data_IF_300859041853
#
_entry.id   IF_300859041853
#
_cell.length_a   1.000
_cell.length_b   1.000
_cell.length_c   1.000
_cell.angle_alpha   90.00
_cell.angle_beta   90.00
_cell.angle_gamma   90.00
#
_symmetry.space_group_name_H-M   'P 1'
#
loop_
_entity.id
_entity.type
_entity.pdbx_description
1 polymer ?
#
# COMPACT_ATOMS: atom_id res chain seq x y z
N UNK A 1 3.88 5.99 22.13
CA UNK A 1 2.97 5.06 21.49
C UNK A 1 3.10 5.11 19.82
N UNK A 2 4.75 4.75 19.38
CA UNK A 2 5.47 4.83 18.43
C UNK A 2 5.32 2.99 17.99
N UNK A 3 5.96 2.26 19.23
CA UNK A 3 5.83 0.69 18.98
C UNK A 3 4.61 0.33 18.85
N UNK A 4 3.54 0.72 18.51
CA UNK A 4 2.34 -0.40 18.67
C UNK A 4 2.43 -0.70 16.91
N UNK A 5 2.50 0.10 15.76
CA UNK A 5 2.66 -0.26 14.03
C UNK A 5 3.79 -1.24 13.88
N UNK A 6 4.91 -1.62 14.41
CA UNK A 6 5.63 -2.30 14.13
C UNK A 6 5.23 -3.73 14.11
N UNK A 7 4.75 -4.35 14.73
CA UNK A 7 4.31 -5.85 15.11
C UNK A 7 3.54 -5.76 14.18
N UNK A 8 2.48 -5.81 13.98
CA UNK A 8 1.43 -6.07 12.77
C UNK A 8 2.13 -6.18 10.84
N UNK A 9 3.34 -5.58 10.55
CA UNK A 9 4.01 -5.98 10.07
C UNK A 9 5.37 -7.32 9.77
N UNK A 10 5.56 -8.13 11.30
CA UNK A 10 5.88 -9.12 11.87
C UNK A 10 5.29 -10.33 11.40
N UNK A 11 4.25 -10.49 11.77
CA UNK A 11 3.74 -12.10 10.98
C UNK A 11 3.11 -11.75 9.72
N UNK A 12 3.72 -10.60 8.77
CA UNK A 12 3.27 -10.55 7.09
C UNK A 12 5.11 -11.16 7.33
N UNK A 13 6.22 -10.34 7.62
CA UNK A 13 7.13 -10.79 7.02
C UNK A 13 7.91 -11.66 7.61
N UNK A 14 7.39 -12.25 8.43
CA UNK A 14 8.08 -14.20 8.28
C UNK A 14 7.16 -14.76 7.71
N UNK A 15 6.29 -14.86 7.05
CA UNK A 15 5.88 -15.57 6.13
C UNK A 15 6.28 -15.01 4.76
N UNK A 16 6.77 -13.96 4.52
CA UNK A 16 7.26 -13.77 3.08
C UNK A 16 8.79 -14.44 2.94
N UNK A 17 9.55 -14.68 3.89
CA UNK A 17 11.03 -14.77 3.80
C UNK A 17 10.90 -16.02 3.39
N UNK A 18 10.41 -16.98 3.97
CA UNK A 18 9.65 -18.79 3.70
C UNK A 18 8.83 -19.00 3.02
N UNK A 19 9.37 -18.25 1.29
CA UNK A 19 8.26 -19.53 0.69
C UNK A 19 8.98 -20.08 0.01
N UNK A 20 8.19 -21.61 0.96
CA UNK A 20 8.64 -22.56 0.27
C UNK A 20 7.50 -23.06 -1.54
N UNK A 21 8.25 -23.40 -2.27
CA UNK A 21 7.50 -23.61 -3.45
C UNK A 21 5.88 -24.44 -3.25
N UNK A 22 5.65 -25.04 -2.05
CA UNK A 22 4.22 -25.72 -1.80
C UNK A 22 3.67 -24.79 -0.79
N UNK A 23 2.98 -23.47 -1.45
CA UNK A 23 2.33 -22.98 -0.21
C UNK A 23 0.89 -23.68 0.35
N UNK A 24 0.64 -23.34 1.72
CA UNK A 24 -0.19 -24.26 2.65
C UNK A 24 -1.37 -24.02 2.15
N UNK A 25 -2.25 -24.73 1.23
CA UNK A 25 -3.48 -23.91 0.72
C UNK A 25 -4.84 -24.09 1.89
N UNK A 26 -5.09 -23.41 2.34
CA UNK A 26 -6.12 -22.88 3.31
C UNK A 26 -7.22 -22.65 3.19
N UNK A 27 -8.19 -23.96 1.94
CA UNK A 27 -9.03 -23.66 2.00
C UNK A 27 -10.05 -24.95 2.36
N UNK A 28 -10.15 -24.42 3.70
CA UNK A 28 -11.07 -25.10 4.80
C UNK A 28 -12.78 -24.82 4.40
N UNK A 29 -13.28 -26.20 4.21
CA UNK A 29 -14.72 -26.18 4.40
C UNK A 29 -15.55 -25.86 5.74
N UNK A 30 -16.26 -25.08 5.60
CA UNK A 30 -16.83 -24.60 7.03
C UNK A 30 -18.49 -25.26 6.78
N UNK A 31 -18.83 -24.46 5.92
CA UNK A 31 -20.16 -24.38 5.35
C UNK A 31 -20.75 -25.36 4.22
N UNK A 32 -21.99 -25.81 3.76
CA UNK A 32 -21.85 -27.05 2.27
C UNK A 32 -23.12 -25.91 1.70
N UNK A 33 -22.08 -24.97 0.80
CA UNK A 33 -22.36 -24.45 -0.34
C UNK A 33 -22.01 -24.66 -1.52
N UNK A 34 -22.45 -24.80 -2.32
CA UNK A 34 -22.78 -25.31 -3.95
C UNK A 34 -22.84 -23.88 -4.83
N UNK A 35 -22.20 -23.68 -5.84
CA UNK A 35 -21.89 -22.46 -6.54
C UNK A 35 -21.82 -22.87 -7.74
N UNK A 36 -22.75 -22.58 -8.72
CA UNK A 36 -23.23 -22.82 -9.50
C UNK A 36 -23.10 -21.81 -11.33
N UNK A 37 -22.45 -21.90 -12.37
CA UNK A 37 -23.06 -21.67 -14.00
C UNK A 37 -21.72 -20.84 -13.68
N UNK A 38 -22.27 -19.61 -14.05
CA UNK A 38 -21.51 -17.64 -13.91
C UNK A 38 -20.80 -17.56 -12.54
N UNK A 39 -21.06 -17.91 -11.68
CA UNK A 39 -20.63 -17.48 -10.13
C UNK A 39 -19.57 -18.48 -9.78
N UNK A 40 -19.96 -19.75 -10.13
CA UNK A 40 -19.09 -20.61 -9.98
C UNK A 40 -17.52 -20.17 -11.01
N UNK A 41 -17.75 -20.01 -12.05
CA UNK A 41 -16.70 -19.56 -12.88
C UNK A 41 -16.07 -18.12 -12.14
N UNK A 42 -16.87 -16.92 -11.69
CA UNK A 42 -16.40 -16.49 -11.22
C UNK A 42 -15.23 -16.49 -9.74
N UNK A 43 -15.90 -17.22 -9.24
CA UNK A 43 -14.98 -17.84 -7.93
C UNK A 43 -13.80 -18.62 -8.22
N UNK A 44 -13.70 -19.15 -9.62
CA UNK A 44 -12.34 -20.00 -10.28
C UNK A 44 -11.21 -18.67 -10.55
N UNK A 45 -11.78 -17.57 -11.48
CA UNK A 45 -11.31 -16.26 -11.95
C UNK A 45 -11.05 -15.54 -10.46
N UNK A 46 -11.71 -15.34 -9.73
CA UNK A 46 -10.69 -14.51 -8.25
C UNK A 46 -9.85 -15.33 -7.99
N UNK A 47 -9.98 -17.11 -7.52
CA UNK A 47 -9.17 -17.66 -7.03
C UNK A 47 -7.58 -17.28 -7.86
N UNK A 48 -7.82 -17.45 -9.16
CA UNK A 48 -6.52 -17.22 -10.06
C UNK A 48 -5.89 -15.71 -9.96
N UNK A 49 -6.52 -14.76 -10.05
CA UNK A 49 -6.79 -13.72 -10.02
C UNK A 49 -5.63 -13.44 -8.47
N UNK A 50 -5.99 -13.94 -7.63
CA UNK A 50 -5.38 -13.26 -6.13
C UNK A 50 -4.18 -14.48 -6.07
N UNK A 51 -4.58 -15.82 -6.52
CA UNK A 51 -3.25 -16.50 -6.09
C UNK A 51 -1.96 -16.10 -7.36
N UNK A 52 -2.57 -15.68 -8.16
CA UNK A 52 -1.50 -14.90 -9.07
C UNK A 52 -0.83 -13.69 -8.03
N UNK A 53 -1.10 -13.01 -7.31
CA UNK A 53 -0.84 -12.09 -6.99
C UNK A 53 -0.13 -12.10 -5.69
N UNK A 54 -0.85 -13.25 -4.36
CA UNK A 54 -0.28 -13.80 -3.69
C UNK A 54 1.37 -14.16 -4.04
N UNK A 55 1.31 -15.25 -5.10
CA UNK A 55 2.71 -15.99 -5.39
C UNK A 55 4.11 -14.80 -5.80
N UNK A 56 3.49 -13.75 -5.95
CA UNK A 56 4.33 -12.23 -6.12
C UNK A 56 4.76 -11.63 -4.45
N UNK A 57 4.21 -12.23 -3.14
CA UNK A 57 3.99 -11.79 -2.37
C UNK A 57 3.03 -10.21 -1.73
N UNK A 58 2.14 -10.09 -3.23
CA UNK A 58 0.89 -8.76 -2.93
C UNK A 58 -0.02 -9.58 -2.20
N UNK A 59 -0.99 -9.41 -0.59
CA UNK A 59 -2.35 -9.83 -0.83
C UNK A 59 -3.16 -8.76 -1.12
N UNK A 60 -4.18 -9.07 -1.61
CA UNK A 60 -4.91 -8.69 -2.25
C UNK A 60 -6.63 -8.02 -1.09
N UNK A 61 -6.77 -6.70 -1.37
CA UNK A 61 -8.07 -6.88 -0.51
C UNK A 61 -9.19 -7.30 -1.55
N UNK A 62 -10.50 -7.18 -1.22
CA UNK A 62 -11.63 -7.41 -1.89
C UNK A 62 -11.77 -6.49 -2.53
N UNK A 63 -11.75 -5.29 -2.07
CA UNK A 63 -11.64 -3.96 -3.50
C UNK A 63 -10.89 -4.10 -4.79
N UNK A 64 -9.69 -4.59 -4.06
CA UNK A 64 -8.68 -4.37 -5.38
C UNK A 64 -8.91 -5.95 -6.38
N UNK A 65 -9.79 -7.06 -5.58
CA UNK A 65 -10.27 -8.38 -6.27
C UNK A 65 -11.23 -7.83 -7.35
N UNK A 66 -11.86 -6.96 -6.80
CA UNK A 66 -13.05 -6.19 -7.58
C UNK A 66 -12.71 -5.43 -8.95
N UNK A 67 -12.06 -4.72 -8.55
CA UNK A 67 -11.31 -4.02 -9.34
C UNK A 67 -10.58 -4.68 -10.75
N UNK A 68 -10.05 -6.02 -9.94
CA UNK A 68 -8.91 -6.47 -11.29
C UNK A 68 -10.03 -7.55 -11.42
N UNK A 69 -11.46 -8.02 -11.45
CA UNK A 69 -12.57 -8.40 -12.43
C UNK A 69 -13.05 -7.74 -13.59
N UNK A 70 -13.06 -6.14 -12.68
CA UNK A 70 -13.66 -4.94 -14.07
C UNK A 70 -12.98 -5.01 -15.12
N UNK A 71 -11.22 -4.82 -14.51
CA UNK A 71 -10.40 -4.62 -15.65
C UNK A 71 -10.24 -5.42 -16.85
N UNK A 72 -10.20 -7.00 -16.10
CA UNK A 72 -10.29 -8.29 -17.14
C UNK A 72 -11.86 -8.51 -18.07
N UNK A 73 -12.82 -7.12 -17.90
CA UNK A 73 -13.98 -7.63 -18.36
C UNK A 73 -14.42 -8.79 -17.73
N UNK A 74 -14.47 -9.23 -16.41
CA UNK A 74 -15.15 -10.21 -16.00
C UNK A 74 -16.59 -9.91 -15.21
N UNK A 75 -16.87 -8.48 -14.87
CA UNK A 75 -17.83 -8.07 -14.07
C UNK A 75 -18.23 -6.57 -15.07
N UNK A 76 -19.24 -5.60 -14.64
CA UNK A 76 -19.54 -4.25 -14.54
C UNK A 76 -18.83 -3.49 -13.63
N UNK A 77 -18.10 -2.25 -13.60
CA UNK A 77 -17.82 -1.17 -13.33
C UNK A 77 -19.23 -0.80 -12.46
N UNK A 78 -19.84 -1.22 -11.50
CA UNK A 78 -20.52 -0.58 -10.40
C UNK A 78 -20.83 -1.22 -8.92
N UNK A 79 -21.60 -0.05 -7.95
CA UNK A 79 -21.33 -0.92 -6.77
C UNK A 79 -22.19 -1.99 -6.58
N UNK A 80 -22.83 -2.40 -7.54
CA UNK A 80 -24.22 -3.51 -6.88
C UNK A 80 -22.95 -4.86 -7.73
N UNK A 81 -21.95 -4.98 -8.35
CA UNK A 81 -21.26 -5.59 -8.85
C UNK A 81 -19.92 -5.84 -7.50
N UNK A 82 -19.50 -4.30 -6.78
CA UNK A 82 -18.69 -4.83 -6.26
C UNK A 82 -19.43 -5.70 -4.53
N UNK A 83 -20.60 -4.78 -4.84
CA UNK A 83 -21.57 -5.84 -2.98
C UNK A 83 -21.87 -6.81 -3.51
N UNK A 84 -21.69 -7.79 -4.86
CA UNK A 84 -21.75 -9.04 -5.01
C UNK A 84 -20.36 -9.76 -4.77
N UNK A 85 -19.28 -9.67 -5.53
CA UNK A 85 -18.09 -9.86 -5.08
C UNK A 85 -17.43 -10.10 -3.83
N UNK A 86 -17.94 -8.79 -3.25
CA UNK A 86 -17.94 -8.88 -1.30
C UNK A 86 -19.00 -10.52 -0.82
N UNK A 87 -19.66 -10.49 -1.13
CA UNK A 87 -20.60 -11.22 -0.64
C UNK A 87 -20.05 -12.84 -1.18
N UNK A 88 -19.82 -13.03 -2.83
CA UNK A 88 -19.12 -14.02 -2.82
C UNK A 88 -18.02 -14.62 -2.36
N UNK A 89 -16.81 -13.67 -2.06
CA UNK A 89 -15.52 -13.89 -1.45
C UNK A 89 -15.79 -14.43 -0.24
N UNK A 90 -16.65 -13.98 0.72
CA UNK A 90 -16.93 -14.32 1.90
C UNK A 90 -17.85 -15.85 1.88
N UNK A 91 -18.89 -16.14 0.77
CA UNK A 91 -19.49 -17.37 1.25
C UNK A 91 -18.87 -18.39 0.19
N UNK A 92 -17.75 -18.01 -0.53
CA UNK A 92 -16.57 -18.89 -0.87
C UNK A 92 -15.37 -19.62 -0.05
N UNK A 93 -15.19 -18.67 0.92
CA UNK A 93 -14.01 -18.78 1.75
C UNK A 93 -14.61 -19.81 2.74
N UNK A 94 -16.26 -19.63 3.10
CA UNK A 94 -17.00 -20.18 4.45
C UNK A 94 -17.29 -21.86 3.18
N UNK A 95 -17.52 -21.65 2.29
CA UNK A 95 -17.53 -22.92 1.65
C UNK A 95 -16.60 -23.69 1.06
N UNK A 96 -15.39 -23.33 1.26
CA UNK A 96 -13.70 -23.95 0.97
C UNK A 96 -13.32 -23.65 -0.37
N UNK A 97 -14.02 -22.92 -1.01
CA UNK A 97 -13.57 -22.26 -2.54
C UNK A 97 -12.83 -21.22 -2.98
N UNK A 98 -12.55 -20.76 -1.71
CA UNK A 98 -11.23 -19.59 -1.48
C UNK A 98 -10.69 -19.56 -1.01
N UNK A 99 -9.16 -19.52 -1.31
CA UNK A 99 -8.09 -19.46 -0.18
C UNK A 99 -8.41 -18.38 1.07
N UNK A 100 -8.04 -18.55 2.29
CA UNK A 100 -7.99 -17.44 3.51
C UNK A 100 -7.07 -16.73 3.29
N UNK A 101 -5.62 -16.62 3.08
CA UNK A 101 -4.63 -16.12 2.73
C UNK A 101 -4.45 -15.67 1.25
N UNK A 102 -5.40 -15.24 0.54
CA UNK A 102 -5.42 -14.40 -0.87
C UNK A 102 -5.76 -13.30 -0.74
N UNK A 103 -6.84 -12.88 0.23
CA UNK A 103 -7.42 -11.91 0.11
C UNK A 103 -7.34 -11.40 2.01
N UNK A 104 -7.29 -10.02 1.92
CA UNK A 104 -7.08 -9.55 3.42
C UNK A 104 -8.22 -8.72 3.89
N UNK A 105 -8.05 -8.48 5.23
CA UNK A 105 -8.97 -7.51 5.42
C UNK A 105 -8.31 -6.71 6.68
N UNK A 106 -7.71 -5.18 6.38
CA UNK A 106 -6.46 -5.00 7.42
C UNK A 106 -7.17 -4.57 8.69
N UNK A 107 -8.53 -4.18 8.38
CA UNK A 107 -9.03 -3.35 9.78
C UNK A 107 -9.42 -4.26 10.66
N UNK A 108 -9.10 -4.98 10.93
CA UNK A 108 -9.61 -5.78 12.05
C UNK A 108 -8.90 -6.74 12.66
N UNK A 109 -7.59 -6.06 13.76
CA UNK A 109 -6.74 -6.69 14.24
C UNK A 109 -6.83 -7.28 15.80
N UNK A 110 -6.47 -8.67 16.32
CA UNK A 110 -6.38 -8.57 17.74
C UNK A 110 -5.31 -7.79 18.05
N UNK A 111 -5.39 -7.18 19.17
CA UNK A 111 -4.25 -6.83 19.80
C UNK A 111 -3.67 -7.45 21.04
N UNK A 112 -2.61 -7.94 21.58
CA UNK A 112 -2.10 -9.01 22.82
C UNK A 112 -0.17 -8.00 23.00
N UNK A 113 -0.41 -8.31 24.38
CA UNK A 113 1.59 -7.52 24.43
C UNK A 113 2.35 -9.01 24.17
N UNK A 114 3.82 -8.62 23.51
CA UNK A 114 4.86 -9.35 23.19
C UNK A 114 4.83 -10.16 24.51
N UNK A 115 5.15 -11.73 23.97
CA UNK A 115 5.85 -12.41 25.30
C UNK A 115 7.27 -13.36 24.26
N UNK A 116 8.15 -13.29 25.22
CA UNK A 116 9.50 -14.55 24.69
C UNK A 116 9.57 -15.24 26.11
N UNK A 117 10.30 -16.17 25.48
CA UNK A 117 10.30 -17.63 26.53
C UNK A 117 11.54 -17.15 27.50
N UNK A 118 12.42 -16.45 27.07
CA UNK A 118 13.68 -16.52 27.65
C UNK A 118 14.79 -15.24 27.31
N UNK A 119 14.91 -14.20 28.01
CA UNK A 119 16.26 -13.22 28.17
C UNK A 119 17.11 -13.18 26.59
N UNK A 120 17.47 -14.78 26.27
CA UNK A 120 17.97 -14.57 24.92
C UNK A 120 17.24 -14.69 23.56
N UNK A 121 15.89 -15.15 23.95
CA UNK A 121 14.90 -14.74 22.54
C UNK A 121 14.75 -12.76 22.48
N UNK A 122 14.29 -12.51 23.26
CA UNK A 122 14.05 -11.24 23.09
C UNK A 122 15.68 -10.20 23.35
N UNK A 123 16.55 -10.50 22.96
CA UNK A 123 17.87 -9.89 22.73
C UNK A 123 17.65 -10.20 20.99
N UNK A 124 17.77 -11.42 20.36
CA UNK A 124 17.50 -11.95 19.42
C UNK A 124 16.46 -10.94 18.16
N UNK A 125 15.29 -10.73 19.36
CA UNK A 125 14.25 -9.78 18.75
C UNK A 125 14.90 -8.69 18.33
N UNK A 126 15.80 -7.94 19.68
CA UNK A 126 16.02 -6.51 19.22
C UNK A 126 17.00 -6.55 17.95
N UNK A 127 18.07 -7.63 18.23
CA UNK A 127 19.03 -7.43 16.43
C UNK A 127 18.21 -7.91 15.29
N UNK A 128 17.21 -8.37 15.04
CA UNK A 128 16.29 -8.66 14.10
C UNK A 128 15.82 -7.33 13.69
N UNK A 129 15.16 -6.40 15.06
CA UNK A 129 14.39 -5.63 14.34
C UNK A 129 15.04 -4.27 14.16
N UNK A 130 16.64 -4.37 14.42
CA UNK A 130 17.48 -2.89 14.76
C UNK A 130 17.67 -2.80 13.24
N UNK A 131 17.85 -1.21 13.32
CA UNK A 131 16.93 -0.82 11.95
C UNK A 131 17.84 0.97 12.31
N UNK A 132 18.77 1.24 10.78
CA UNK A 132 19.48 2.59 11.16
C UNK A 132 18.66 3.46 10.32
N UNK A 133 18.38 4.80 9.98
CA UNK A 133 18.48 5.69 8.86
C UNK A 133 19.33 5.17 7.59
N UNK A 134 18.96 5.05 7.25
CA UNK A 134 20.20 4.26 6.10
C UNK A 134 19.83 5.30 4.86
N UNK A 135 18.72 6.32 5.00
CA UNK A 135 18.91 7.51 4.13
C UNK A 135 19.30 8.63 4.54
N UNK A 136 19.66 8.68 5.82
CA UNK A 136 20.46 9.82 6.41
C UNK A 136 21.36 10.57 5.68
N UNK A 137 22.14 9.90 5.00
CA UNK A 137 23.08 10.50 3.62
C UNK A 137 22.85 11.35 2.89
N UNK A 138 21.53 10.54 2.38
CA UNK A 138 21.19 10.61 0.93
C UNK A 138 21.05 12.75 0.67
N UNK A 139 21.24 12.98 -0.77
CA UNK A 139 20.62 14.50 -0.53
C UNK A 139 18.83 14.61 -0.76
N UNK A 140 18.53 14.01 -0.85
CA UNK A 140 16.89 14.15 -0.66
C UNK A 140 15.84 13.41 0.43
N UNK A 141 15.31 13.91 1.29
CA UNK A 141 14.29 13.88 2.21
C UNK A 141 12.82 13.12 1.20
N UNK A 142 12.67 11.77 1.16
CA UNK A 142 11.54 11.68 0.36
C UNK A 142 10.49 10.82 1.17
N UNK A 143 8.63 11.23 1.01
CA UNK A 143 8.04 10.56 1.75
C UNK A 143 7.05 10.36 0.21
N UNK A 144 6.79 9.14 0.29
CA UNK A 144 5.78 8.07 -0.37
C UNK A 144 4.32 8.58 0.06
N UNK A 145 3.58 9.20 -0.65
CA UNK A 145 1.80 9.52 0.00
C UNK A 145 1.33 8.79 -1.32
N UNK A 146 0.38 8.29 -0.22
CA UNK A 146 -0.99 7.71 -1.28
C UNK A 146 -2.44 8.04 -0.71
N UNK A 147 -3.49 8.31 -1.81
CA UNK A 147 -5.28 8.65 -0.75
C UNK A 147 -5.15 7.75 -0.15
N UNK A 148 -5.77 5.92 -0.52
CA UNK A 148 -6.68 5.46 -0.28
C UNK A 148 -5.71 4.19 0.71
N UNK A 149 -5.78 3.96 2.18
CA UNK A 149 -5.28 3.20 3.02
C UNK A 149 -5.54 1.90 2.60
N UNK A 150 -6.02 1.43 1.90
CA UNK A 150 -6.55 -0.08 1.28
C UNK A 150 -5.25 -0.30 0.14
N UNK A 151 -4.34 0.87 -0.33
CA UNK A 151 -3.13 0.45 -1.07
C UNK A 151 -1.94 0.96 -0.33
N UNK A 152 -1.86 0.80 0.80
CA UNK A 152 -0.53 1.63 1.64
C UNK A 152 0.28 0.00 1.33
N UNK A 153 -0.35 -1.13 1.95
CA UNK A 153 1.20 -2.07 1.60
C UNK A 153 0.94 -2.01 0.10
N UNK A 154 1.10 -2.01 -0.93
CA UNK A 154 1.48 -1.77 -2.32
C UNK A 154 2.47 -1.05 -2.36
N UNK A 155 1.85 0.07 -1.33
CA UNK A 155 3.22 1.38 -1.33
C UNK A 155 4.29 0.59 -0.33
N UNK A 156 4.14 0.63 0.79
CA UNK A 156 5.06 -0.26 1.52
C UNK A 156 6.14 -1.18 0.88
N UNK A 157 5.66 -2.16 0.29
CA UNK A 157 6.53 -3.06 -0.23
C UNK A 157 7.22 -2.48 -1.50
N UNK A 158 7.15 -1.28 -2.55
CA UNK A 158 7.49 -0.55 -3.36
C UNK A 158 8.70 0.33 -2.67
N UNK A 159 8.62 0.53 -1.23
CA UNK A 159 9.70 1.81 -0.94
C UNK A 159 10.28 0.69 0.37
N UNK A 160 9.98 -0.25 0.83
CA UNK A 160 10.86 -0.75 2.21
C UNK A 160 12.06 -0.99 1.66
N UNK A 161 12.43 -1.55 0.70
CA UNK A 161 13.89 -2.08 0.40
C UNK A 161 14.74 -0.60 0.14
N UNK A 162 13.95 0.49 -0.08
CA UNK A 162 14.41 2.10 -0.04
C UNK A 162 14.71 2.86 1.19
N UNK A 163 13.81 2.10 2.06
CA UNK A 163 14.18 2.92 3.45
C UNK A 163 13.21 4.34 3.35
N UNK A 164 11.94 3.83 2.74
CA UNK A 164 11.42 5.42 2.58
C UNK A 164 9.93 5.61 2.84
N UNK A 165 10.00 6.40 4.04
CA UNK A 165 8.53 6.39 4.39
C UNK A 165 7.31 7.01 3.64
N UNK A 166 6.46 6.00 3.93
CA UNK A 166 5.17 6.18 3.73
C UNK A 166 3.88 6.41 4.23
N UNK A 167 2.98 7.09 3.78
CA UNK A 167 1.45 7.85 4.70
C UNK A 167 0.42 7.57 3.88
N UNK A 168 -0.62 7.26 4.48
CA UNK A 168 -2.01 7.56 3.87
C UNK A 168 -3.04 8.80 3.88
N UNK A 169 -3.37 9.70 3.28
CA UNK A 169 -3.92 10.61 3.47
C UNK A 169 -5.51 10.57 3.91
N UNK A 170 -5.81 9.13 3.68
CA UNK A 170 -7.47 8.72 3.49
C UNK A 170 -8.23 9.90 3.15
N UNK A 171 -8.17 10.12 1.81
CA UNK A 171 -9.22 12.05 1.54
C UNK A 171 -8.28 12.95 2.03
N UNK A 172 -9.59 13.54 2.49
CA UNK A 172 -8.47 14.81 3.19
C UNK A 172 -7.67 14.62 4.32
N UNK A 173 -6.79 14.81 4.48
CA UNK A 173 -5.75 14.71 5.84
C UNK A 173 -6.28 15.57 6.68
N UNK A 174 -6.30 15.25 8.16
CA UNK A 174 -6.50 15.88 9.06
C UNK A 174 -5.62 17.15 9.15
N UNK A 175 -6.17 18.36 9.75
CA UNK A 175 -4.89 19.28 9.92
C UNK A 175 -3.91 19.18 10.80
N UNK A 176 -3.82 18.06 12.12
CA UNK A 176 -2.93 17.56 12.76
C UNK A 176 -1.78 16.61 12.12
N UNK A 177 -2.18 15.67 11.15
CA UNK A 177 -1.33 15.33 10.12
C UNK A 177 -0.52 15.74 9.58
N UNK A 178 -1.27 16.63 9.08
CA UNK A 178 -0.51 17.66 8.34
C UNK A 178 0.47 18.87 8.68
N UNK A 179 -0.10 19.11 10.17
CA UNK A 179 1.38 19.91 10.62
C UNK A 179 2.26 19.16 11.11
N UNK A 180 2.32 17.66 11.59
CA UNK A 180 3.19 16.65 11.83
C UNK A 180 3.79 16.44 10.51
N UNK A 181 3.66 16.35 9.42
CA UNK A 181 4.21 16.08 8.12
C UNK A 181 5.11 17.25 7.81
N UNK A 182 4.57 18.51 7.88
CA UNK A 182 5.11 19.89 7.79
C UNK A 182 6.48 20.10 9.04
N UNK A 183 6.10 19.84 10.37
CA UNK A 183 7.45 19.17 11.41
C UNK A 183 8.52 18.66 10.74
N UNK A 184 7.78 17.04 9.71
CA UNK A 184 9.09 16.65 9.72
C UNK A 184 10.20 16.86 8.40
N UNK A 185 8.80 17.30 7.38
CA UNK A 185 9.71 17.89 6.42
C UNK A 185 10.56 19.70 7.06
N UNK A 186 10.60 20.00 7.64
CA UNK A 186 11.22 21.28 8.27
C UNK A 186 12.34 20.20 8.80
N UNK A 187 12.49 19.64 9.65
CA UNK A 187 13.47 19.04 10.19
C UNK A 187 14.45 18.03 9.57
N UNK A 188 14.21 17.47 8.67
CA UNK A 188 14.80 16.52 7.67
C UNK A 188 16.34 17.70 6.94
N UNK A 189 16.50 18.30 7.31
CA UNK A 189 17.47 19.44 6.74
C UNK A 189 18.21 19.34 5.22
N UNK A 190 17.16 18.65 4.62
CA UNK A 190 16.90 18.40 3.27
C UNK A 190 16.02 18.77 2.55
N UNK A 191 16.57 18.75 1.11
CA UNK A 191 15.53 18.91 -0.18
C UNK A 191 14.24 17.39 0.00
N UNK A 192 12.84 18.33 0.07
CA UNK A 192 12.38 16.96 0.78
C UNK A 192 11.18 17.19 -0.60
N UNK A 193 11.03 15.92 -0.85
CA UNK A 193 10.00 15.28 -1.78
C UNK A 193 8.96 14.79 -1.48
N UNK A 194 7.62 15.08 -1.77
CA UNK A 194 6.87 14.14 -1.28
C UNK A 194 6.06 13.52 -3.35
N UNK A 195 6.02 12.37 -3.24
CA UNK A 195 5.92 11.61 -3.95
C UNK A 195 4.54 11.16 -3.84
N UNK A 196 3.18 11.46 -4.64
CA UNK A 196 1.85 11.60 -4.06
C UNK A 196 1.13 10.96 -5.30
N UNK A 197 0.42 9.92 -4.83
CA UNK A 197 -0.98 9.28 -6.10
C UNK A 197 -2.24 8.91 -5.46
N UNK A 198 -3.07 9.39 -5.58
CA UNK A 198 -4.52 9.91 -5.35
C UNK A 198 -5.42 9.59 -6.67
N UNK A 199 -6.91 9.71 -6.52
CA UNK A 199 -6.94 9.31 -7.59
C UNK A 199 -7.73 10.52 -8.62
N UNK A 200 -8.21 10.09 -9.56
CA UNK A 200 -8.05 11.05 -10.71
C UNK A 200 -9.82 11.34 -10.99
N UNK A 201 -10.28 12.32 -10.32
CA UNK A 201 -11.65 12.65 -10.01
C UNK A 201 -11.32 14.14 -9.23
N UNK A 202 -13.19 14.42 -9.45
CA UNK A 202 -13.05 16.20 -8.93
C UNK A 202 -12.31 16.32 -7.26
N UNK A 203 -12.80 15.11 -6.38
CA UNK A 203 -12.23 15.69 -4.89
C UNK A 203 -10.52 14.85 -4.89
N UNK A 204 -9.86 14.20 -5.33
CA UNK A 204 -8.43 13.70 -5.73
C UNK A 204 -7.82 14.66 -6.02
N UNK A 205 -8.23 15.59 -7.08
CA UNK A 205 -7.28 16.13 -7.66
C UNK A 205 -7.42 17.75 -6.54
N UNK A 206 -8.65 18.13 -6.10
CA UNK A 206 -8.37 19.21 -4.86
C UNK A 206 -7.92 18.37 -3.89
N UNK A 207 -7.57 17.20 -2.98
CA UNK A 207 -6.97 16.95 -1.76
C UNK A 207 -5.70 17.22 -2.31
N UNK A 208 -4.71 16.80 -3.14
CA UNK A 208 -3.64 17.44 -3.21
C UNK A 208 -3.38 18.65 -3.60
N UNK A 209 -4.34 19.71 -4.11
CA UNK A 209 -3.94 20.74 -3.74
C UNK A 209 -4.14 21.39 -2.28
N UNK A 210 -5.07 21.10 -1.54
CA UNK A 210 -5.40 21.32 -0.24
C UNK A 210 -4.25 21.08 0.84
N UNK A 211 -3.37 19.52 0.20
CA UNK A 211 -2.53 18.87 1.22
C UNK A 211 -1.15 20.33 0.84
N UNK A 212 -1.03 20.74 -0.47
CA UNK A 212 0.03 21.66 -0.85
C UNK A 212 -0.25 23.21 -0.18
N UNK A 213 -1.50 23.45 -0.27
CA UNK A 213 -1.56 24.63 0.57
C UNK A 213 -1.43 24.39 1.83
N UNK A 214 -1.83 23.74 2.86
CA UNK A 214 -1.34 23.61 4.18
C UNK A 214 -0.27 23.41 4.73
N UNK A 215 0.35 22.35 3.63
CA UNK A 215 1.87 22.15 3.93
C UNK A 215 2.97 23.68 4.04
N UNK A 216 2.59 24.23 2.94
CA UNK A 216 2.94 25.82 2.67
C UNK A 216 2.62 26.22 3.95
N UNK A 217 0.99 26.46 3.97
CA UNK A 217 0.68 27.37 5.39
C UNK A 217 1.39 26.90 6.63
N UNK A 218 2.19 25.97 6.85
CA UNK A 218 2.84 25.54 8.27
C UNK A 218 4.46 25.73 7.44
N UNK A 219 4.70 26.24 6.77
CA UNK A 219 6.23 26.70 6.31
C UNK A 219 7.21 25.49 6.08
N UNK A 220 6.65 24.72 6.09
CA UNK A 220 7.32 23.81 5.27
C UNK A 220 7.79 23.96 3.62
N UNK A 221 8.97 23.81 3.40
CA UNK A 221 9.53 23.88 1.99
C UNK A 221 9.77 22.28 1.50
N UNK A 222 8.86 22.04 0.37
CA UNK A 222 8.77 20.77 -0.05
C UNK A 222 8.70 20.99 -2.26
N UNK A 223 8.71 20.01 -2.82
CA UNK A 223 8.40 19.78 -3.47
C UNK A 223 7.07 18.93 -3.77
N UNK A 224 6.12 18.78 -4.30
CA UNK A 224 4.77 17.72 -4.17
C UNK A 224 4.74 17.27 -6.06
N UNK A 225 5.06 15.93 -6.22
CA UNK A 225 5.08 15.45 -7.06
C UNK A 225 4.44 14.81 -7.37
N UNK A 226 2.78 14.77 -7.81
CA UNK A 226 1.96 14.05 -8.48
C UNK A 226 2.27 12.94 -9.29
N UNK A 227 2.44 11.85 -8.71
CA UNK A 227 3.10 10.28 -9.63
C UNK A 227 1.96 9.29 -10.29
N UNK A 228 0.58 9.41 -9.81
CA UNK A 228 -0.71 8.92 -10.23
C UNK A 228 -2.21 9.55 -9.85
N UNK A 229 -2.96 8.95 -10.16
CA UNK A 229 -3.25 8.60 -11.19
C UNK A 229 -3.50 9.68 -12.46
N UNK A 230 -2.17 10.03 -13.66
CA UNK A 230 -2.45 10.76 -14.90
C UNK A 230 -3.13 10.50 -15.69
N UNK A 231 -3.21 11.63 -16.83
CA UNK A 231 -4.29 11.04 -18.16
C UNK A 231 -3.68 10.71 -19.23
N UNK A 232 -1.98 10.69 -19.20
CA UNK A 232 -1.39 9.80 -19.67
C UNK A 232 -1.21 8.18 -19.51
N UNK A 233 -1.62 7.88 -18.10
CA UNK A 233 -1.79 6.48 -17.76
C UNK A 233 -3.10 5.71 -17.47
N UNK A 234 -3.87 6.80 -17.94
CA UNK A 234 -5.41 6.73 -17.95
C UNK A 234 -5.50 6.09 -19.81
N UNK A 235 -4.99 6.89 -20.87
CA UNK A 235 -4.91 6.44 -21.68
C UNK A 235 -4.01 5.30 -22.02
N UNK A 236 -2.54 5.07 -21.43
CA UNK A 236 -1.96 4.23 -21.95
C UNK A 236 -2.72 2.53 -21.31
N UNK A 237 -2.90 2.56 -20.26
CA UNK A 237 -3.40 1.55 -19.68
C UNK A 237 -5.24 1.71 -19.80
N UNK A 238 -5.62 2.74 -20.84
CA UNK A 238 -6.73 2.00 -21.18
C UNK A 238 -7.82 1.82 -20.18
N UNK A 239 -7.90 2.58 -18.95
CA UNK A 239 -8.62 2.12 -17.88
C UNK A 239 -10.40 2.71 -17.88
N UNK A 240 -10.62 1.90 -17.10
CA UNK A 240 -12.06 1.85 -16.81
C UNK A 240 -12.34 3.04 -16.34
N UNK A 241 -13.61 4.06 -16.85
CA UNK A 241 -13.62 5.32 -16.23
C UNK A 241 -14.63 5.08 -15.44
N UNK A 242 -15.54 5.66 -14.53
CA UNK A 242 -16.87 5.62 -14.05
C UNK A 242 -17.16 7.42 -14.01
N UNK A 243 -18.56 7.31 -14.31
CA UNK A 243 -19.03 9.05 -13.97
C UNK A 243 -18.82 9.50 -12.58
N UNK A 244 -18.39 11.29 -12.76
CA UNK A 244 -17.95 11.79 -11.59
C UNK A 244 -19.10 12.01 -11.18
N UNK A 245 -19.14 12.13 -9.42
CA UNK A 245 -20.29 12.46 -9.02
C UNK A 245 -20.92 14.17 -9.50
N UNK A 246 -22.09 14.28 -9.92
CA UNK A 246 -22.47 15.31 -10.45
C UNK A 246 -22.67 16.89 -8.95
N UNK A 247 -22.83 15.16 -7.83
CA UNK A 247 -23.01 16.36 -6.78
C UNK A 247 -21.75 16.59 -5.91
N UNK A 248 -20.70 16.12 -6.33
CA UNK A 248 -19.43 16.82 -5.68
C UNK A 248 -18.83 18.57 -6.32
N UNK A 249 -19.25 18.95 -5.38
CA UNK A 249 -18.74 20.37 -5.06
C UNK A 249 -17.61 21.08 -5.98
N UNK A 250 -16.87 20.25 -6.15
CA UNK A 250 -15.69 20.58 -7.17
C UNK A 250 -15.50 20.01 -8.95
N UNK A 251 -16.83 19.55 -8.49
CA UNK A 251 -17.01 18.88 -10.46
C UNK A 251 -16.61 20.18 -11.36
N UNK A 252 -16.75 21.42 -11.38
CA UNK A 252 -17.27 22.52 -11.83
C UNK A 252 -15.72 22.94 -12.12
N UNK A 253 -15.09 23.38 -11.07
CA UNK A 253 -12.91 23.47 -11.70
C UNK A 253 -12.32 22.04 -11.86
N UNK A 254 -12.97 20.86 -11.72
CA UNK A 254 -12.30 19.64 -12.45
C UNK A 254 -12.81 19.72 -14.12
N UNK A 255 -13.89 19.84 -14.31
CA UNK A 255 -14.34 19.92 -15.76
C UNK A 255 -13.37 21.33 -16.20
N UNK A 256 -13.73 22.31 -15.65
CA UNK A 256 -12.70 23.54 -16.10
C UNK A 256 -10.94 22.86 -16.32
N UNK A 257 -10.14 22.88 -15.61
CA UNK A 257 -8.96 22.16 -15.32
C UNK A 257 -8.84 20.68 -16.66
N UNK A 258 -9.60 20.23 -16.72
CA UNK A 258 -9.26 18.73 -17.30
C UNK A 258 -10.03 18.82 -18.58
N UNK A 259 -11.38 19.09 -19.02
CA UNK A 259 -12.01 18.68 -19.77
C UNK A 259 -13.49 17.53 -19.77
N UNK A 260 -12.86 17.07 -18.71
CA UNK A 260 -13.47 15.72 -18.51
C UNK A 260 -14.79 15.44 -17.27
N UNK A 261 -15.69 14.75 -17.81
CA UNK A 261 -16.79 14.42 -16.97
C UNK A 261 -16.51 12.77 -16.38
N UNK A 262 -15.76 12.40 -16.51
CA UNK A 262 -15.39 10.82 -16.38
C UNK A 262 -14.30 11.10 -15.20
N UNK A 263 -14.54 10.10 -14.21
CA UNK A 263 -13.70 10.02 -13.17
C UNK A 263 -12.48 8.64 -13.24
N UNK A 264 -11.41 8.53 -12.43
CA UNK A 264 -10.72 7.35 -12.66
C UNK A 264 -10.21 6.98 -11.06
N UNK A 265 -10.67 5.97 -10.57
CA UNK A 265 -10.29 5.12 -9.00
C UNK A 265 -8.27 4.65 -8.64
N UNK A 266 -7.66 5.22 -8.17
CA UNK A 266 -6.46 4.61 -8.09
C UNK A 266 -6.46 3.46 -7.95
N UNK A 267 -7.38 2.58 -7.67
CA UNK A 267 -7.89 0.91 -7.29
C UNK A 267 -7.83 0.39 -8.81
N UNK A 268 -7.83 1.16 -9.66
CA UNK A 268 -7.88 0.55 -11.25
C UNK A 268 -6.55 0.32 -11.45
N UNK A 269 -5.75 0.49 -10.94
CA UNK A 269 -4.30 0.55 -11.58
C UNK A 269 -3.75 -0.76 -11.42
N UNK A 270 -3.12 -1.77 -12.00
CA UNK A 270 -2.58 -2.84 -11.28
C UNK A 270 -1.82 -2.41 -10.44
N UNK A 271 -1.50 -3.22 -8.92
CA UNK A 271 -0.53 -3.67 -8.52
C UNK A 271 0.91 -2.83 -8.64
N UNK A 272 1.13 -3.75 -9.33
CA UNK A 272 2.45 -3.80 -10.23
C UNK A 272 2.69 -2.85 -10.97
N UNK A 273 2.07 -2.16 -11.64
CA UNK A 273 2.39 -0.63 -12.23
C UNK A 273 2.29 0.31 -11.25
N UNK A 274 1.21 0.22 -9.90
CA UNK A 274 1.82 1.52 -9.07
C UNK A 274 2.97 1.13 -8.14
N UNK A 275 3.42 0.19 -7.90
CA UNK A 275 4.56 -0.44 -7.21
C UNK A 275 5.61 0.33 -7.79
N UNK A 276 5.57 -0.06 -9.41
CA UNK A 276 6.93 0.19 -10.70
C UNK A 276 6.82 1.80 -10.81
N UNK A 277 5.99 2.96 -10.32
CA UNK A 277 5.76 4.42 -10.18
C UNK A 277 6.75 4.69 -9.18
N UNK A 278 6.43 4.51 -7.59
CA UNK A 278 7.42 4.75 -6.61
C UNK A 278 8.46 4.06 -6.79
N UNK A 279 8.85 2.86 -6.89
CA UNK A 279 10.64 2.52 -7.41
C UNK A 279 10.87 3.07 -8.15
N UNK A 280 10.61 3.68 -9.32
CA UNK A 280 10.97 4.28 -10.85
C UNK A 280 11.62 5.89 -9.89
N UNK A 281 10.36 6.45 -9.30
CA UNK A 281 11.09 7.94 -9.00
C UNK A 281 11.94 7.94 -7.59
N UNK A 282 11.65 6.89 -6.91
CA UNK A 282 12.74 6.96 -5.64
C UNK A 282 14.05 6.54 -6.63
N UNK A 283 14.00 5.48 -7.33
CA UNK A 283 15.20 5.62 -7.60
C UNK A 283 16.03 6.26 -8.24
N UNK A 284 15.21 7.05 -9.38
CA UNK A 284 15.89 8.69 -9.96
C UNK A 284 16.47 9.56 -8.68
N UNK A 285 16.13 9.64 -7.51
CA UNK A 285 16.19 10.47 -6.30
C UNK A 285 17.62 9.87 -5.29
N UNK A 286 17.65 8.16 -5.75
CA UNK A 286 18.81 7.76 -4.75
C UNK A 286 19.75 8.00 -5.17
N UNK A 287 20.81 7.92 -4.59
CA UNK A 287 22.57 7.94 -4.35
C UNK A 287 22.63 6.42 -3.97
N UNK A 288 22.72 5.68 -5.12
CA UNK A 288 23.08 4.32 -4.33
C UNK A 288 24.42 4.02 -3.67
N UNK A 289 25.24 4.58 -4.26
CA UNK A 289 26.68 3.99 -3.22
C UNK A 289 26.52 4.61 -1.88
N UNK A 290 25.64 5.55 -1.53
CA UNK A 290 25.40 6.41 -0.03
C UNK A 290 24.61 5.12 0.86
N UNK A 291 23.47 4.81 -0.39
CA UNK A 291 22.48 3.63 0.57
C UNK A 291 22.87 2.43 0.81
N UNK A 292 23.92 1.98 -0.34
CA UNK A 292 24.94 0.38 0.07
C UNK A 292 25.62 0.70 1.16
N UNK A 293 26.45 1.90 1.23
CA UNK A 293 27.13 2.11 2.76
C UNK A 293 26.55 1.96 3.68
N UNK A 294 25.07 2.48 3.90
CA UNK A 294 24.59 2.75 5.34
C UNK A 294 23.88 1.22 5.83
N UNK A 295 23.45 0.51 4.44
CA UNK A 295 22.92 -0.87 4.57
C UNK A 295 24.25 -1.61 5.14
N UNK A 296 25.02 -1.59 4.04
CA UNK A 296 26.34 -2.38 4.99
C UNK A 296 26.82 -2.17 6.40
N UNK A 297 26.60 -0.96 6.35
CA UNK A 297 26.61 -0.40 8.31
C UNK A 297 25.71 -1.13 9.02
N UNK A 298 24.33 -0.73 8.39
CA UNK A 298 23.34 -1.57 9.77
C UNK A 298 23.92 -3.13 9.58
N UNK A 299 24.16 -3.82 8.59
CA UNK A 299 24.30 -5.27 8.53
C UNK A 299 25.84 -5.80 9.24
N UNK A 300 26.57 -4.57 9.76
CA UNK A 300 27.84 -4.93 10.54
C UNK A 300 26.98 -5.09 12.12
N UNK A 301 26.56 -3.79 12.25
CA UNK A 301 25.61 -3.46 13.72
C UNK A 301 24.78 -4.74 14.13
N UNK A 302 24.00 -5.08 13.22
CA UNK A 302 23.06 -6.27 13.11
C UNK A 302 23.94 -7.67 13.65
N UNK A 303 24.91 -8.21 12.89
CA UNK A 303 26.01 -9.19 13.55
C UNK A 303 26.48 -9.17 14.82
N UNK A 304 27.13 -8.23 15.25
CA UNK A 304 27.61 -7.80 16.79
C UNK A 304 26.31 -7.55 17.71
N UNK A 305 24.88 -7.28 17.43
CA UNK A 305 24.02 -7.67 18.28
C UNK A 305 23.61 -9.04 18.69
N UNK A 306 23.35 -9.63 17.32
CA UNK A 306 23.35 -11.25 17.18
C UNK A 306 24.59 -12.06 17.96
N UNK A 307 25.95 -11.75 18.11
CA UNK A 307 26.70 -12.34 18.20
C UNK A 307 26.42 -11.87 20.42
N UNK A 308 26.13 -10.69 20.49
CA UNK A 308 25.97 -10.62 21.76
C UNK A 308 24.70 -11.19 22.54
N UNK A 309 23.80 -11.70 21.53
CA UNK A 309 22.46 -12.26 22.12
C UNK A 309 23.41 -13.81 22.21
N UNK A 310 23.83 -14.38 21.92
CA UNK A 310 24.39 -15.86 21.30
C UNK A 310 25.51 -15.53 23.17
N UNK A 311 26.07 -14.84 22.81
CA UNK A 311 26.87 -15.06 24.50
C UNK A 311 25.94 -14.60 25.49
N UNK A 312 24.79 -14.70 25.92
CA UNK A 312 23.86 -14.50 27.06
C UNK A 312 23.07 -15.78 27.00
#
# INVERSE_FOLDING_TARGET
>A
MLAFNLILCRLQWYNINNFSDTLPEMKKKYQNEVFYGKTRKLIENINEIAESYYRRGIILTVRQVYYQCVTRNLIANSKREYDKISDIVARGRLAGLIDWNFIEDRTRTLRENDHWDNPQEILRTCADQYRIDTRATQPYYIECWIEKDSLVAILESATRRLDVPCYSSRGFSSITALHEAADRLKHSGRENIILYAGDHDPSGLKISEVIEERLKLFDANFILKRIGITLSQIRELNLPPYPAKDKDGNIKEYIAKTGLKDAWELDALPPEFLMSLYESEVNTLTDFEKLHEMQNREKRDKSTLFELAEAC
#
